data_IF_213069442047
#
_entry.id   IF_213069442047
#
_cell.length_a   1.000
_cell.length_b   1.000
_cell.length_c   1.000
_cell.angle_alpha   90.00
_cell.angle_beta   90.00
_cell.angle_gamma   90.00
#
_symmetry.space_group_name_H-M   'P 1'
#
loop_
_entity.id
_entity.type
_entity.pdbx_description
1 polymer ?
#
# COMPACT_ATOMS: atom_id res chain seq x y z
N UNK A 1 -5.73 -10.66 3.56
CA UNK A 1 -5.60 -12.07 3.34
C UNK A 1 -3.95 -12.38 3.78
N UNK A 2 -3.53 -13.50 4.18
CA UNK A 2 -2.09 -14.10 4.44
C UNK A 2 -1.92 -14.80 3.81
N UNK A 3 -0.49 -14.56 3.29
CA UNK A 3 -0.26 -15.85 2.19
C UNK A 3 -0.40 -16.63 0.85
N UNK A 4 -1.73 -15.74 0.24
CA UNK A 4 -2.07 -15.88 -0.88
C UNK A 4 -1.58 -15.65 -2.16
N UNK A 5 -2.56 -14.03 -2.28
CA UNK A 5 -1.94 -13.42 -3.58
C UNK A 5 -1.64 -12.00 -2.95
N UNK A 6 -0.97 -10.73 -3.77
CA UNK A 6 -1.41 -9.43 -3.13
C UNK A 6 -2.73 -9.28 -3.52
N UNK A 7 -3.43 -8.08 -2.23
CA UNK A 7 -4.39 -7.39 -2.62
C UNK A 7 -4.22 -5.73 -3.08
N UNK A 8 -4.60 -5.54 -4.11
CA UNK A 8 -4.36 -3.75 -4.25
C UNK A 8 -5.49 -3.08 -2.92
N UNK A 9 -5.45 -2.32 -2.46
CA UNK A 9 -6.08 -1.30 -1.76
C UNK A 9 -6.38 0.14 -2.59
N UNK A 10 -7.43 0.55 -1.94
CA UNK A 10 -7.54 2.32 -2.00
C UNK A 10 -7.10 3.20 -1.81
N UNK A 11 -5.69 3.14 -1.74
CA UNK A 11 -4.54 3.76 -1.25
C UNK A 11 -3.64 4.07 -2.17
N UNK A 12 -2.87 5.38 -2.11
CA UNK A 12 -1.51 5.25 -2.76
C UNK A 12 -1.22 6.97 -2.20
N UNK A 13 0.21 7.00 -2.60
CA UNK A 13 1.03 7.95 -2.60
C UNK A 13 0.68 9.06 -3.29
N UNK A 14 0.06 10.37 -3.12
CA UNK A 14 0.17 11.43 -4.26
C UNK A 14 1.68 11.97 -4.66
N UNK A 15 2.13 11.64 -5.98
CA UNK A 15 3.29 11.43 -6.48
C UNK A 15 3.18 12.11 -7.99
N UNK A 16 3.89 12.58 -9.05
CA UNK A 16 4.12 12.46 -10.19
C UNK A 16 4.94 11.28 -11.12
N UNK A 17 3.96 10.48 -11.28
CA UNK A 17 4.14 9.23 -11.78
C UNK A 17 3.65 8.79 -12.48
N UNK A 18 3.74 8.51 -13.95
CA UNK A 18 3.17 8.00 -15.46
C UNK A 18 1.90 6.48 -15.17
N UNK A 19 2.80 5.98 -14.20
CA UNK A 19 2.05 4.23 -13.94
C UNK A 19 0.89 4.95 -12.78
N UNK A 20 0.69 5.64 -11.69
CA UNK A 20 -0.01 6.64 -11.50
C UNK A 20 -1.37 6.95 -12.30
N UNK A 21 -1.01 7.58 -13.11
CA UNK A 21 -2.14 8.15 -14.12
C UNK A 21 -2.01 7.21 -14.95
N UNK A 22 -1.84 6.33 -15.66
CA UNK A 22 -2.13 5.15 -16.70
C UNK A 22 -2.99 4.24 -15.54
N UNK A 23 -2.42 3.56 -14.12
CA UNK A 23 -3.34 2.61 -13.89
C UNK A 23 -3.85 3.19 -12.67
N UNK A 24 -4.15 4.38 -12.33
CA UNK A 24 -4.72 4.44 -11.12
C UNK A 24 -5.81 5.60 -11.02
N UNK A 25 -5.99 6.40 -12.75
CA UNK A 25 -6.85 7.22 -12.93
C UNK A 25 -8.07 7.02 -12.16
N UNK A 26 -8.84 5.48 -12.21
CA UNK A 26 -10.28 5.65 -11.55
C UNK A 26 -10.17 5.91 -10.40
N UNK A 27 -8.61 5.29 -9.37
CA UNK A 27 -8.56 5.94 -7.82
C UNK A 27 -8.29 7.39 -7.74
N UNK A 28 -8.05 7.99 -8.43
CA UNK A 28 -7.14 9.47 -8.07
C UNK A 28 -8.52 10.02 -8.65
N UNK A 29 -9.70 9.71 -9.65
CA UNK A 29 -11.13 10.49 -9.61
C UNK A 29 -11.87 9.92 -8.86
N UNK A 30 -11.42 9.11 -7.79
CA UNK A 30 -12.71 8.80 -7.06
C UNK A 30 -12.79 9.41 -5.78
N UNK A 31 -13.71 8.84 -5.28
CA UNK A 31 -14.24 10.41 -3.42
C UNK A 31 -13.33 9.89 -2.92
N UNK A 32 -13.61 11.07 -2.19
CA UNK A 32 -11.97 11.20 -0.62
C UNK A 32 -12.44 10.33 -0.43
N UNK A 33 -13.67 9.97 0.20
CA UNK A 33 -14.24 8.96 1.28
C UNK A 33 -14.01 7.57 1.19
N UNK A 34 -14.19 7.65 -0.07
CA UNK A 34 -13.73 6.12 -0.68
C UNK A 34 -11.75 5.33 -0.50
N UNK A 35 -11.21 6.24 -0.31
CA UNK A 35 -9.33 5.75 -0.23
C UNK A 35 -8.59 6.75 0.31
N UNK A 36 -7.58 6.31 0.83
CA UNK A 36 -6.09 7.36 1.31
C UNK A 36 -5.61 7.33 0.58
N UNK A 37 -5.20 8.67 0.98
CA UNK A 37 -3.74 9.56 -0.22
C UNK A 37 -2.93 9.62 0.79
N UNK A 38 -1.69 9.52 0.62
CA UNK A 38 -0.71 9.87 1.24
C UNK A 38 0.23 10.93 1.11
N UNK A 39 0.50 11.60 1.04
CA UNK A 39 1.75 12.75 0.89
C UNK A 39 2.98 12.42 0.77
N UNK A 40 3.43 12.98 -0.45
CA UNK A 40 4.48 12.74 -1.21
C UNK A 40 5.87 13.60 -0.31
N UNK A 41 6.75 12.64 0.45
CA UNK A 41 8.33 13.61 0.45
C UNK A 41 8.92 14.19 -0.02
N UNK A 42 9.53 15.29 0.38
CA UNK A 42 10.32 15.87 -0.80
C UNK A 42 11.77 15.31 -1.22
N UNK A 43 11.68 14.14 -0.81
CA UNK A 43 12.91 12.81 -1.17
C UNK A 43 11.74 12.00 -0.87
N UNK A 44 11.18 11.31 -2.15
CA UNK A 44 10.33 10.27 -2.46
C UNK A 44 11.26 9.02 -2.28
N UNK A 45 11.55 8.46 -0.89
CA UNK A 45 11.67 7.60 -0.07
C UNK A 45 11.01 7.13 0.81
N UNK A 46 10.75 5.42 1.16
CA UNK A 46 9.77 5.25 1.83
C UNK A 46 9.84 5.49 2.93
N UNK A 47 11.35 5.57 3.92
CA UNK A 47 11.05 6.19 5.38
C UNK A 47 10.76 7.65 5.45
N UNK A 48 10.86 8.31 4.53
CA UNK A 48 10.74 10.22 3.94
C UNK A 48 9.08 10.06 3.95
N UNK A 49 8.28 9.26 3.02
CA UNK A 49 6.93 9.22 2.71
C UNK A 49 6.39 8.94 4.21
N UNK A 50 6.80 7.86 4.76
CA UNK A 50 5.78 6.98 6.00
C UNK A 50 6.08 8.16 7.22
N UNK A 51 6.95 8.85 7.09
CA UNK A 51 7.35 10.01 8.35
C UNK A 51 6.30 11.29 7.69
N UNK A 52 6.24 11.84 6.98
CA UNK A 52 5.57 12.52 6.62
C UNK A 52 3.78 12.37 6.39
N UNK A 53 3.40 11.41 7.07
CA UNK A 53 1.86 10.83 6.94
C UNK A 53 2.02 10.42 8.32
N UNK A 54 2.85 10.93 9.44
CA UNK A 54 2.40 10.19 11.08
C UNK A 54 1.66 10.42 10.94
N UNK A 55 0.87 11.53 11.15
CA UNK A 55 -0.87 12.06 11.46
C UNK A 55 -1.89 11.34 11.26
N UNK A 56 -1.71 10.20 9.89
CA UNK A 56 -2.73 9.33 9.02
C UNK A 56 -3.15 8.40 10.16
N UNK A 57 -4.18 8.22 10.65
CA UNK A 57 -4.75 6.99 11.77
C UNK A 57 -5.82 6.43 11.00
N UNK A 58 -6.46 5.31 10.77
CA UNK A 58 -7.42 4.25 10.74
C UNK A 58 -7.33 3.40 9.66
N UNK A 59 -6.17 3.90 9.01
CA UNK A 59 -5.96 2.41 7.62
C UNK A 59 -4.47 1.52 8.12
N UNK A 60 -4.79 1.25 9.24
CA UNK A 60 -4.00 0.39 10.32
C UNK A 60 -1.83 0.06 9.99
N UNK A 61 -1.66 1.24 8.35
CA UNK A 61 0.27 1.49 8.23
C UNK A 61 0.79 1.44 9.84
N UNK A 62 0.08 2.84 10.24
CA UNK A 62 1.09 3.51 11.71
C UNK A 62 0.96 2.25 12.92
N UNK A 63 -0.35 1.75 13.00
CA UNK A 63 -0.61 0.82 13.98
C UNK A 63 0.20 -0.35 13.80
N UNK A 64 0.82 -0.80 12.99
CA UNK A 64 1.28 -2.02 12.55
C UNK A 64 2.99 -2.16 11.91
N UNK A 65 3.19 -1.13 11.74
CA UNK A 65 4.83 -0.87 11.42
C UNK A 65 5.43 0.32 12.05
N UNK A 66 6.52 0.27 12.15
CA UNK A 66 7.65 1.02 13.51
C UNK A 66 7.71 1.86 12.47
N UNK A 67 8.56 1.86 10.77
CA UNK A 67 8.99 2.99 10.03
C UNK A 67 8.60 3.02 8.77
N UNK A 68 7.82 1.85 8.65
CA UNK A 68 7.18 1.83 7.24
C UNK A 68 8.69 1.14 5.98
N UNK A 69 9.91 0.87 6.47
CA UNK A 69 10.48 -0.04 6.11
C UNK A 69 10.20 -1.72 6.14
N UNK A 70 11.39 -2.13 5.28
CA UNK A 70 11.63 -3.65 5.68
C UNK A 70 11.51 -4.18 6.80
N UNK A 71 10.13 -5.24 6.78
CA UNK A 71 10.38 -6.17 8.27
C UNK A 71 10.03 -5.00 9.43
N UNK A 72 9.31 -4.24 8.97
CA UNK A 72 9.10 -3.16 10.17
C UNK A 72 7.70 -3.39 10.80
N UNK A 73 6.76 -4.62 10.51
CA UNK A 73 5.60 -4.89 11.05
C UNK A 73 5.53 -5.81 11.95
N UNK A 74 4.46 -5.70 12.74
CA UNK A 74 4.47 -6.90 14.06
C UNK A 74 4.44 -8.11 13.52
N UNK A 75 4.89 -9.27 14.08
CA UNK A 75 5.69 -10.08 13.80
C UNK A 75 6.50 -10.56 12.64
N UNK A 76 7.13 -9.38 12.11
CA UNK A 76 8.12 -9.15 10.87
C UNK A 76 7.36 -9.76 9.47
N UNK A 77 6.15 -9.57 9.52
CA UNK A 77 5.27 -9.34 8.49
C UNK A 77 5.97 -8.35 7.06
N UNK A 78 6.52 -8.53 5.90
CA UNK A 78 6.94 -7.80 5.16
C UNK A 78 6.33 -6.23 4.93
N UNK A 79 7.03 -5.70 5.16
CA UNK A 79 6.57 -4.15 5.19
C UNK A 79 7.47 -2.89 3.92
N UNK A 80 6.53 -2.50 3.66
CA UNK A 80 7.44 -1.10 2.55
C UNK A 80 6.12 -0.78 2.14
N UNK A 81 6.49 0.97 2.63
CA UNK A 81 5.92 2.16 2.30
C UNK A 81 5.88 2.22 0.90
N UNK A 82 4.61 2.72 0.02
CA UNK A 82 5.17 3.16 -1.06
C UNK A 82 6.15 4.81 -1.36
N UNK A 83 6.71 3.98 -2.44
CA UNK A 83 7.69 5.53 -2.64
C UNK A 83 8.09 5.66 -4.31
N UNK A 84 9.35 5.92 -4.88
CA UNK A 84 9.32 6.24 -6.27
C UNK A 84 9.45 5.12 -6.88
N UNK A 85 9.16 4.02 -6.61
CA UNK A 85 9.53 2.80 -7.35
C UNK A 85 8.42 2.43 -7.53
N UNK A 86 6.75 2.86 -6.94
CA UNK A 86 5.77 2.42 -7.22
C UNK A 86 4.95 3.06 -5.55
N UNK A 87 4.06 3.59 -6.32
CA UNK A 87 2.65 4.82 -5.35
C UNK A 87 1.69 4.21 -5.20
N UNK A 88 1.51 2.98 -5.37
CA UNK A 88 0.21 1.96 -4.65
C UNK A 88 0.46 1.02 -3.71
N UNK A 89 -0.62 0.94 -2.68
CA UNK A 89 -0.38 -0.11 -1.82
C UNK A 89 -1.12 -1.24 -2.22
N UNK A 90 -0.65 -2.27 -1.54
CA UNK A 90 -0.68 -3.96 -1.84
C UNK A 90 -0.94 -4.45 0.11
N UNK A 91 -1.35 -5.20 0.06
CA UNK A 91 -1.68 -6.31 1.51
C UNK A 91 -1.77 -7.45 1.22
N UNK A 92 -1.31 -7.98 2.70
CA UNK A 92 -1.22 -9.66 2.61
C UNK A 92 -0.49 -10.12 1.82
N UNK A 93 0.88 -9.54 0.97
CA UNK A 93 1.71 -10.43 0.83
C UNK A 93 1.24 -11.81 -0.18
N UNK A 94 2.22 -12.31 -1.25
CA UNK A 94 1.77 -12.93 -2.01
C UNK A 94 2.80 -14.41 -1.11
N UNK A 95 2.42 -15.74 -1.26
CA UNK A 95 2.77 -17.14 -1.29
C UNK A 95 3.97 -17.05 -1.70
N UNK A 96 4.91 -16.79 -2.36
CA UNK A 96 6.36 -16.71 -1.89
C UNK A 96 7.32 -16.04 -1.48
N UNK A 97 6.47 -15.12 -0.01
CA UNK A 97 6.87 -14.39 0.58
C UNK A 97 6.99 -15.17 2.08
N UNK A 98 7.11 -16.72 2.27
CA UNK A 98 7.22 -17.59 3.17
C UNK A 98 6.66 -16.86 4.36
N UNK A 99 7.44 -16.97 5.46
CA UNK A 99 7.04 -16.50 7.37
C UNK A 99 6.74 -14.47 7.00
N UNK A 100 7.73 -14.28 6.04
CA UNK A 100 6.53 -12.49 5.77
C UNK A 100 5.46 -11.64 5.41
N UNK A 101 4.98 -13.55 4.85
CA UNK A 101 3.15 -13.08 4.21
C UNK A 101 2.40 -13.07 5.18
N UNK A 102 1.67 -12.42 5.22
CA UNK A 102 0.95 -11.98 7.11
C UNK A 102 -0.38 -10.65 6.72
N UNK A 103 -1.18 -10.81 7.27
CA UNK A 103 -2.24 -9.98 7.61
C UNK A 103 -1.25 -8.63 7.80
N UNK A 104 -0.84 -8.36 8.04
CA UNK A 104 0.09 -7.38 8.83
C UNK A 104 1.39 -6.54 7.61
N UNK A 105 1.16 -7.33 6.36
CA UNK A 105 2.13 -7.22 5.56
C UNK A 105 1.44 -6.12 4.89
N UNK A 106 2.30 -5.18 3.92
CA UNK A 106 1.81 -3.83 3.06
C UNK A 106 3.02 -3.32 1.96
N UNK A 107 2.59 -3.37 1.26
CA UNK A 107 4.03 -2.76 0.31
C UNK A 107 3.61 -2.12 -0.90
N UNK A 108 4.43 -1.38 -1.80
CA UNK A 108 4.45 -0.51 -2.80
C UNK A 108 4.27 -1.56 -3.94
N UNK A 109 3.45 -0.83 -4.94
CA UNK A 109 2.91 -1.70 -6.46
C UNK A 109 3.65 -0.21 -7.68
N UNK A 110 3.75 -1.21 -8.69
CA UNK A 110 3.73 0.19 -9.61
C UNK A 110 2.42 0.39 -10.30
N UNK A 111 1.62 -0.50 -9.91
CA UNK A 111 -0.09 -0.59 -10.57
C UNK A 111 -0.08 -1.86 -11.70
N UNK A 112 0.89 -2.71 -11.83
CA UNK A 112 0.30 -3.39 -13.11
C UNK A 112 -0.18 -4.65 -12.76
N UNK A 113 -0.65 -5.43 -13.57
CA UNK A 113 -1.47 -6.91 -13.17
C UNK A 113 -0.56 -7.87 -13.35
N UNK A 114 -0.17 -9.07 -12.45
CA UNK A 114 0.22 -9.88 -13.04
C UNK A 114 -0.76 -11.13 -11.94
N UNK A 115 -0.23 -12.75 -11.98
CA UNK A 115 -0.40 -13.90 -11.62
C UNK A 115 -0.68 -13.56 -9.90
N UNK A 116 0.39 -12.73 -9.49
CA UNK A 116 -0.04 -13.00 -8.10
C UNK A 116 -0.31 -11.57 -6.98
N UNK A 117 -1.90 -11.19 -8.13
CA UNK A 117 -2.32 -10.24 -7.54
C UNK A 117 -4.03 -10.49 -7.62
N UNK A 118 -4.66 -10.12 -6.80
CA UNK A 118 -5.91 -10.74 -5.99
C UNK A 118 -6.41 -9.18 -5.89
N UNK A 119 -7.70 -9.58 -5.69
CA UNK A 119 -8.58 -8.27 -4.85
C UNK A 119 -9.57 -8.91 -4.06
N UNK A 120 -10.26 -7.71 -3.22
CA UNK A 120 -10.98 -7.96 -2.49
C UNK A 120 -12.31 -7.26 -2.21
N UNK A 121 -13.59 -7.15 -3.01
CA UNK A 121 -14.60 -6.94 -3.13
C UNK A 121 -15.51 -6.46 -1.78
N UNK A 122 -15.43 -5.27 -1.37
CA UNK A 122 -16.45 -5.12 -0.34
C UNK A 122 -17.68 -4.43 -1.15
N UNK A 123 -18.85 -5.45 -0.83
CA UNK A 123 -20.22 -4.72 -1.37
C UNK A 123 -20.98 -3.53 -0.59
N UNK A 124 -20.61 -2.86 -0.23
CA UNK A 124 -21.69 -1.83 0.43
C UNK A 124 -23.28 -2.02 0.14
N UNK A 125 -24.11 -2.43 1.01
CA UNK A 125 -25.45 -2.07 0.64
C UNK A 125 -26.03 -0.78 1.58
N UNK A 126 -26.33 0.10 0.56
CA UNK A 126 -26.79 1.66 1.26
C UNK A 126 -28.06 1.72 1.76
#
# INVERSE_FOLDING_TARGET
MSGGAHEYVAAYVNGENNRLIIYGKALINGETKTKNVYEKASRDYYEDNYNANSSKYGDAVYEVSKSGGYYSSWYGDYSHFPDFYGYFFERGSGYSRGAYAGVLAFHYSSGGSTNGYSFCPVLAVL
#
